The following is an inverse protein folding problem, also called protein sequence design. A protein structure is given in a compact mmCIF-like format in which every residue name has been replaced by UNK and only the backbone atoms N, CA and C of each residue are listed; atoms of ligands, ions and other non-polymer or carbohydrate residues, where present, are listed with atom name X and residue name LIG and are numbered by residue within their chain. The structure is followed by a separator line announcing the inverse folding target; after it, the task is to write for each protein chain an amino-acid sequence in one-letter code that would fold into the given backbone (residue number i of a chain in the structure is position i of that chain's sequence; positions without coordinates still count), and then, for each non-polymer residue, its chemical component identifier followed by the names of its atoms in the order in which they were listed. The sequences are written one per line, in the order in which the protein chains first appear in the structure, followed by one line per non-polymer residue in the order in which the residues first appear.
data_IF_062762768164
#
_entry.id   IF_062762768164
#
_cell.length_a   1.000
_cell.length_b   1.000
_cell.length_c   1.000
_cell.angle_alpha   90.00
_cell.angle_beta   90.00
_cell.angle_gamma   90.00
#
_symmetry.space_group_name_H-M   'P 1'
#
loop_
_entity.id
_entity.type
_entity.pdbx_description
1 polymer ?
#
# COMPACT_ATOMS: atom_id res chain seq x y z
N UNK A 1 66.98 52.62 -10.66
CA UNK A 1 65.42 51.87 -9.70
C UNK A 1 64.81 50.93 -9.88
N UNK A 2 65.15 50.32 -9.90
CA UNK A 2 63.62 49.08 -10.57
C UNK A 2 62.73 47.88 -9.23
N UNK A 3 61.30 48.54 -8.92
CA UNK A 3 60.82 48.44 -7.88
C UNK A 3 60.22 46.37 -8.64
N UNK A 4 60.50 45.72 -8.05
CA UNK A 4 60.20 44.34 -8.02
C UNK A 4 58.47 43.82 -8.04
N UNK A 5 57.41 43.04 -8.75
CA UNK A 5 55.98 42.81 -8.33
C UNK A 5 56.46 41.25 -7.44
N UNK A 6 55.63 41.66 -6.29
CA UNK A 6 55.88 40.04 -5.51
C UNK A 6 54.45 40.01 -4.89
N UNK A 7 53.54 40.15 -5.87
CA UNK A 7 52.27 40.09 -5.23
C UNK A 7 50.99 39.01 -5.91
N UNK A 8 51.88 38.30 -7.22
CA UNK A 8 50.94 37.47 -7.89
C UNK A 8 51.04 35.63 -7.69
N UNK A 9 52.35 35.33 -7.36
CA UNK A 9 52.15 34.09 -6.84
C UNK A 9 51.26 33.59 -5.83
N UNK A 10 50.90 34.70 -4.46
CA UNK A 10 50.12 33.66 -3.16
C UNK A 10 48.34 34.03 -3.41
N UNK A 11 48.17 34.28 -4.54
CA UNK A 11 47.21 34.30 -4.78
C UNK A 11 46.74 33.17 -5.63
N UNK A 12 47.39 32.79 -6.64
CA UNK A 12 47.37 31.46 -7.29
C UNK A 12 47.19 30.32 -6.51
N UNK A 13 48.44 29.95 -5.42
CA UNK A 13 48.22 29.04 -4.60
C UNK A 13 46.92 29.02 -3.83
N UNK A 14 46.61 29.95 -3.09
CA UNK A 14 44.99 30.22 -2.73
C UNK A 14 43.76 29.56 -3.66
N UNK A 15 43.67 29.96 -4.51
CA UNK A 15 42.70 29.48 -5.65
C UNK A 15 42.97 28.14 -6.03
N UNK A 16 43.95 27.75 -6.07
CA UNK A 16 43.94 26.27 -6.12
C UNK A 16 43.82 25.19 -4.97
N UNK A 17 43.98 25.80 -3.92
CA UNK A 17 43.81 25.11 -2.56
C UNK A 17 42.27 25.12 -2.20
N UNK A 18 41.35 26.16 -2.57
CA UNK A 18 40.14 26.44 -2.08
C UNK A 18 39.45 25.33 -3.68
N UNK A 19 40.07 25.21 -4.73
CA UNK A 19 39.17 25.16 -5.85
C UNK A 19 39.20 22.96 -5.31
N UNK A 20 40.76 22.68 -4.85
CA UNK A 20 40.84 20.97 -4.47
C UNK A 20 39.72 21.19 -3.30
N UNK A 21 39.71 21.86 -1.74
CA UNK A 21 38.78 21.49 -0.92
C UNK A 21 37.25 21.50 -1.13
N UNK A 22 36.57 22.04 -2.78
CA UNK A 22 35.36 22.15 -3.12
C UNK A 22 35.38 20.24 -3.72
N UNK A 23 36.29 20.03 -4.14
CA UNK A 23 36.31 18.71 -4.75
C UNK A 23 35.86 17.93 -3.72
N UNK A 24 36.74 17.60 -2.46
CA UNK A 24 36.71 16.70 -1.63
C UNK A 24 34.98 16.60 -0.80
N UNK A 25 34.29 17.90 -0.87
CA UNK A 25 32.91 17.88 -0.52
C UNK A 25 31.46 17.23 -0.94
N UNK A 26 31.86 16.49 -2.34
CA UNK A 26 30.96 16.04 -2.95
C UNK A 26 30.98 14.59 -3.02
N UNK A 27 30.88 13.97 -1.49
CA UNK A 27 30.60 12.60 -1.14
C UNK A 27 29.26 12.55 -1.66
N UNK A 28 28.97 12.93 -2.52
CA UNK A 28 27.24 12.19 -3.01
C UNK A 28 26.73 11.04 -2.82
N UNK A 29 26.46 11.63 -1.06
CA UNK A 29 25.45 10.44 -0.51
C UNK A 29 24.69 10.01 -1.87
N UNK A 30 24.81 8.62 -2.59
CA UNK A 30 23.53 8.09 -3.17
C UNK A 30 23.01 7.91 -2.41
N UNK A 31 21.45 8.24 -2.11
CA UNK A 31 19.92 7.73 -1.20
C UNK A 31 20.80 6.19 -1.74
N UNK A 32 20.92 5.69 -0.41
CA UNK A 32 20.28 3.59 -0.27
C UNK A 32 19.51 3.62 -0.81
N UNK A 33 19.29 2.96 -2.27
CA UNK A 33 18.37 2.57 -3.33
C UNK A 33 17.34 1.53 -1.99
N UNK A 34 16.33 2.05 -2.20
CA UNK A 34 15.35 1.50 -1.58
C UNK A 34 15.47 -0.18 -1.53
N UNK A 35 15.33 -0.47 -0.32
CA UNK A 35 15.43 -2.13 0.03
C UNK A 35 14.48 -2.92 -0.97
N UNK A 36 15.02 -3.86 -1.61
CA UNK A 36 14.08 -4.98 -2.52
C UNK A 36 13.01 -6.20 -1.34
N UNK A 37 11.73 -6.18 -1.36
CA UNK A 37 11.13 -7.03 -0.76
C UNK A 37 11.28 -8.15 -1.07
N UNK A 38 11.34 -9.18 -0.21
CA UNK A 38 12.04 -10.63 -0.18
C UNK A 38 10.85 -11.40 0.32
N UNK A 39 10.01 -11.86 0.07
CA UNK A 39 8.85 -12.51 0.42
C UNK A 39 8.88 -14.11 0.94
N UNK A 40 10.26 -14.75 1.71
CA UNK A 40 10.51 -15.84 1.92
C UNK A 40 9.33 -16.90 2.40
N UNK A 41 9.22 -18.02 2.03
CA UNK A 41 8.45 -19.10 2.30
C UNK A 41 6.57 -18.44 2.03
N UNK A 42 6.90 -17.40 1.31
CA UNK A 42 5.09 -17.14 1.13
C UNK A 42 4.96 -16.65 -0.23
N UNK A 43 6.22 -16.38 -1.08
CA UNK A 43 6.42 -16.38 -2.92
C UNK A 43 7.36 -17.69 -3.10
N UNK A 44 6.81 -18.65 -3.70
CA UNK A 44 6.97 -19.82 -3.98
C UNK A 44 7.73 -19.68 -5.63
N UNK A 45 8.87 -20.31 -6.23
CA UNK A 45 9.61 -20.28 -7.02
C UNK A 45 8.45 -20.26 -8.33
N UNK A 46 7.56 -20.65 -8.64
CA UNK A 46 6.77 -20.35 -9.84
C UNK A 46 6.30 -19.20 -9.66
N UNK A 47 6.29 -17.84 -8.53
CA UNK A 47 5.82 -16.92 -8.46
C UNK A 47 4.72 -16.46 -7.65
N UNK A 48 3.66 -17.92 -7.31
CA UNK A 48 2.72 -17.96 -6.37
C UNK A 48 3.01 -17.30 -5.11
N UNK A 49 2.33 -16.52 -4.76
CA UNK A 49 2.38 -15.92 -2.99
C UNK A 49 1.22 -16.56 -2.61
N UNK A 50 1.40 -16.98 -1.39
CA UNK A 50 0.63 -17.69 -0.65
C UNK A 50 -0.25 -16.50 0.55
N UNK A 51 -1.10 -16.84 0.99
CA UNK A 51 -1.53 -15.92 2.00
C UNK A 51 -0.91 -15.88 3.58
N UNK A 52 -0.74 -17.44 3.81
CA UNK A 52 0.18 -17.62 5.37
C UNK A 52 1.59 -18.32 5.04
N UNK A 53 2.45 -18.18 5.52
CA UNK A 53 3.37 -18.48 5.83
C UNK A 53 3.35 -19.97 5.13
N UNK A 54 4.43 -20.49 4.35
CA UNK A 54 4.73 -21.57 3.88
C UNK A 54 3.12 -22.49 3.26
N UNK A 55 2.40 -21.33 3.05
CA UNK A 55 0.38 -21.75 3.07
C UNK A 55 0.17 -22.50 1.90
N UNK A 56 -0.99 -23.23 1.94
CA UNK A 56 -1.66 -24.06 1.03
C UNK A 56 -2.73 -23.02 0.32
N UNK A 57 -3.21 -21.81 0.74
CA UNK A 57 -3.78 -21.37 -0.05
C UNK A 57 -3.97 -20.08 -0.40
N UNK A 58 -4.23 -19.50 -1.44
CA UNK A 58 -4.17 -18.48 -2.14
C UNK A 58 -4.80 -17.50 -2.20
N UNK A 59 -4.81 -16.05 -1.50
CA UNK A 59 -6.10 -15.15 -2.02
C UNK A 59 -5.23 -13.93 -2.84
N UNK A 60 -5.87 -13.98 -4.10
CA UNK A 60 -5.19 -13.20 -4.82
C UNK A 60 -5.23 -11.32 -4.34
N UNK A 61 -6.15 -10.94 -3.55
CA UNK A 61 -6.37 -9.97 -2.72
C UNK A 61 -5.00 -9.33 -2.20
N UNK A 62 -4.49 -10.63 -0.82
CA UNK A 62 -3.63 -10.28 0.16
C UNK A 62 -2.45 -10.01 -0.62
N UNK A 63 -2.43 -10.79 -1.76
CA UNK A 63 -1.06 -11.15 -2.51
C UNK A 63 -0.33 -9.77 -3.44
N UNK A 64 -1.76 -9.23 -4.01
CA UNK A 64 -1.70 -7.67 -4.39
C UNK A 64 -1.50 -6.56 -3.54
N UNK A 65 -2.32 -6.80 -2.66
CA UNK A 65 -2.41 -5.95 -1.55
C UNK A 65 -1.04 -5.61 -0.44
N UNK A 66 -0.18 -6.95 -0.49
CA UNK A 66 0.96 -7.06 0.75
C UNK A 66 1.91 -6.36 -0.15
N UNK A 67 2.28 -6.51 -1.78
CA UNK A 67 3.11 -5.90 -2.88
C UNK A 67 2.80 -4.26 -2.76
N UNK A 68 1.35 -3.36 -2.98
CA UNK A 68 1.22 -2.53 -2.98
C UNK A 68 1.50 -1.89 -1.67
N UNK A 69 1.19 -2.51 -0.48
CA UNK A 69 1.83 -1.66 1.13
C UNK A 69 2.70 -2.01 0.96
N UNK A 70 4.08 -2.80 1.18
CA UNK A 70 5.01 -2.30 1.09
C UNK A 70 5.83 -1.56 -0.19
N UNK A 71 5.11 -1.32 -1.17
CA UNK A 71 5.39 0.11 -1.92
C UNK A 71 5.30 1.42 -1.35
N UNK A 72 3.94 1.52 -0.72
CA UNK A 72 3.60 2.32 -0.25
C UNK A 72 4.38 3.13 0.98
N UNK A 73 5.33 1.84 1.89
CA UNK A 73 6.17 1.93 3.13
C UNK A 73 7.15 1.78 2.25
N UNK A 74 7.82 2.63 0.71
CA UNK A 74 9.17 2.52 0.29
C UNK A 74 10.08 2.09 0.17
N UNK A 75 9.25 0.48 0.06
CA UNK A 75 10.57 -0.70 -0.82
C UNK A 75 9.90 -0.99 -2.00
N UNK A 76 11.04 -1.43 -2.83
CA UNK A 76 10.77 -1.96 -3.89
C UNK A 76 10.31 -2.94 -4.36
N UNK A 77 9.69 -3.51 -5.01
CA UNK A 77 8.66 -4.81 -4.82
C UNK A 77 8.71 -5.09 -6.87
N UNK A 78 9.74 -4.90 -7.32
CA UNK A 78 9.76 -5.58 -8.83
C UNK A 78 9.86 -6.97 -8.96
N UNK A 79 10.91 -7.63 -8.10
CA UNK A 79 11.21 -8.83 -8.48
C UNK A 79 9.62 -9.62 -8.23
N UNK A 80 9.19 -9.52 -6.67
CA UNK A 80 8.46 -9.89 -6.37
C UNK A 80 6.51 -9.81 -7.29
N UNK A 81 6.74 -8.49 -7.54
CA UNK A 81 5.74 -8.09 -8.56
C UNK A 81 5.38 -8.71 -9.58
N UNK A 82 6.53 -8.96 -10.63
CA UNK A 82 6.67 -9.35 -11.72
C UNK A 82 6.30 -11.12 -11.99
N UNK A 83 7.13 -11.56 -10.84
CA UNK A 83 6.80 -12.75 -11.06
C UNK A 83 5.56 -13.48 -10.38
N UNK A 84 4.54 -12.81 -9.24
CA UNK A 84 3.38 -12.63 -9.44
C UNK A 84 2.42 -12.80 -10.31
N UNK A 85 2.77 -10.94 -11.20
CA UNK A 85 2.30 -11.01 -12.12
C UNK A 85 1.96 -12.02 -13.16
N UNK A 86 2.66 -12.40 -13.42
CA UNK A 86 3.11 -13.46 -14.48
C UNK A 86 2.39 -15.04 -13.78
N UNK A 87 2.53 -15.43 -12.85
CA UNK A 87 1.50 -16.57 -12.08
C UNK A 87 0.37 -16.00 -12.10
N UNK A 88 -0.38 -14.87 -11.61
CA UNK A 88 -1.37 -14.64 -11.79
C UNK A 88 -2.55 -14.50 -13.12
N UNK A 89 -1.58 -13.52 -13.98
CA UNK A 89 -2.22 -13.23 -14.92
C UNK A 89 -3.17 -13.98 -16.14
N UNK A 90 -2.43 -15.60 -16.37
CA UNK A 90 -2.91 -16.60 -16.98
C UNK A 90 -4.21 -17.23 -16.34
N UNK A 91 -4.56 -16.82 -15.32
CA UNK A 91 -5.80 -17.52 -14.15
C UNK A 91 -6.85 -16.26 -14.22
N UNK A 92 -6.77 -15.13 -14.92
CA UNK A 92 -7.62 -14.34 -15.16
C UNK A 92 -8.95 -14.56 -15.61
N UNK A 93 -10.24 -14.64 -15.72
CA UNK A 93 -11.17 -15.25 -15.79
C UNK A 93 -11.77 -14.40 -17.14
N UNK A 94 -12.30 -15.04 -17.81
CA UNK A 94 -12.95 -14.30 -19.19
C UNK A 94 -13.77 -13.11 -19.08
N UNK A 95 -14.31 -12.96 -17.59
CA UNK A 95 -15.21 -11.83 -17.00
C UNK A 95 -14.21 -10.81 -16.67
N UNK A 96 -13.25 -11.22 -16.64
CA UNK A 96 -11.49 -10.29 -15.42
C UNK A 96 -12.07 -10.78 -13.72
N UNK A 97 -12.39 -11.63 -13.46
CA UNK A 97 -12.04 -11.78 -12.48
C UNK A 97 -11.20 -12.84 -11.75
N UNK A 98 -11.18 -13.01 -10.49
CA UNK A 98 -9.93 -14.37 -10.35
C UNK A 98 -10.67 -15.11 -9.55
N UNK A 99 -10.29 -16.27 -8.79
CA UNK A 99 -10.58 -17.24 -8.12
C UNK A 99 -9.66 -16.99 -6.77
N UNK A 100 -10.12 -17.67 -5.98
CA UNK A 100 -9.03 -18.31 -4.46
C UNK A 100 -8.52 -19.33 -5.49
N UNK A 101 -7.20 -19.90 -4.78
CA UNK A 101 -6.26 -21.03 -4.76
C UNK A 101 -6.34 -22.15 -3.70
N UNK A 102 -6.16 -22.94 -4.38
CA UNK A 102 -5.81 -24.17 -3.24
C UNK A 102 -4.47 -25.02 -3.73
N UNK A 103 -4.05 -25.70 -2.57
CA UNK A 103 -2.98 -26.48 -3.00
C UNK A 103 -3.66 -27.95 -3.27
N UNK A 104 -3.07 -28.80 -4.44
CA UNK A 104 -4.36 -29.85 -4.82
C UNK A 104 -2.94 -30.88 -5.77
N UNK A 105 -2.00 -31.78 -4.62
CA UNK A 105 -0.86 -32.25 -4.87
C UNK A 105 0.33 -31.24 -4.60
N UNK A 106 0.95 -30.63 -5.61
CA UNK A 106 2.35 -29.65 -5.90
C UNK A 106 1.71 -28.50 -6.37
N UNK A 107 0.56 -28.02 -6.89
CA UNK A 107 -0.19 -27.12 -7.82
C UNK A 107 -1.51 -26.59 -7.20
N UNK A 108 -1.44 -25.27 -7.13
CA UNK A 108 -2.67 -24.56 -7.09
C UNK A 108 -3.94 -24.51 -8.22
N UNK A 109 -4.77 -24.82 -7.34
CA UNK A 109 -5.66 -24.91 -8.09
C UNK A 109 -7.63 -24.01 -7.66
N UNK A 110 -8.30 -23.80 -8.99
CA UNK A 110 -9.06 -22.77 -8.59
C UNK A 110 -9.78 -23.49 -7.65
N UNK A 111 -10.60 -22.80 -6.24
CA UNK A 111 -10.85 -23.76 -4.95
C UNK A 111 -12.25 -22.79 -4.69
N UNK A 112 -12.32 -21.81 -4.85
CA UNK A 112 -13.57 -20.87 -4.16
C UNK A 112 -13.68 -19.34 -5.47
N UNK A 113 -15.07 -18.99 -5.51
CA UNK A 113 -14.60 -17.72 -6.04
C UNK A 113 -13.96 -16.81 -4.66
N UNK A 114 -13.99 -15.34 -5.33
CA UNK A 114 -12.81 -14.37 -4.43
C UNK A 114 -14.27 -13.82 -3.75
N UNK A 115 -14.72 -13.02 -2.38
CA UNK A 115 -15.29 -12.63 -1.63
C UNK A 115 -15.40 -11.16 -2.23
N UNK A 116 -14.99 -10.56 -2.28
CA UNK A 116 -14.53 -8.83 -3.29
C UNK A 116 -14.21 -8.46 -4.22
N UNK A 117 -14.56 -8.75 -5.37
CA UNK A 117 -14.29 -8.44 -6.67
C UNK A 117 -14.35 -7.02 -7.22
N UNK A 118 -15.05 -6.41 -6.38
CA UNK A 118 -14.53 -4.63 -6.18
C UNK A 118 -12.90 -4.27 -5.99
N UNK A 119 -12.94 -5.10 -4.22
CA UNK A 119 -11.45 -4.44 -4.03
C UNK A 119 -10.20 -5.45 -4.70
N UNK A 120 -10.51 -6.56 -4.99
CA UNK A 120 -9.11 -7.50 -6.22
C UNK A 120 -8.77 -6.85 -7.10
N UNK A 121 -10.16 -6.16 -7.89
CA UNK A 121 -9.73 -5.97 -9.30
C UNK A 121 -9.30 -4.67 -9.21
N UNK A 122 -9.41 -3.73 -8.65
CA UNK A 122 -8.79 -2.35 -7.94
C UNK A 122 -7.40 -2.84 -7.49
N UNK A 123 -7.06 -3.23 -6.43
CA UNK A 123 -6.08 -4.06 -6.51
C UNK A 123 -4.96 -4.58 -7.10
N UNK A 124 -5.72 -5.32 -8.65
CA UNK A 124 -4.91 -5.71 -9.72
C UNK A 124 -5.11 -4.82 -10.10
N UNK A 125 -5.32 -3.87 -10.77
CA UNK A 125 -5.34 -2.91 -11.45
C UNK A 125 -4.37 -1.70 -11.06
N UNK A 126 -4.49 -1.43 -9.88
CA UNK A 126 -3.38 -0.62 -9.40
C UNK A 126 -2.21 -1.37 -9.26
N UNK A 127 -1.86 -2.45 -8.93
CA UNK A 127 -0.49 -3.15 -9.15
C UNK A 127 -0.04 -3.46 -10.44
N UNK A 128 -0.56 -3.72 -11.41
CA UNK A 128 -0.33 -3.69 -12.63
C UNK A 128 0.09 -2.36 -13.14
N UNK A 129 -0.36 -0.90 -13.15
CA UNK A 129 0.19 -0.24 -13.08
C UNK A 129 1.54 0.51 -12.98
N UNK A 130 1.33 0.31 -11.07
CA UNK A 130 2.88 0.82 -10.32
C UNK A 130 3.85 -0.35 -10.71
N UNK A 131 3.84 -1.51 -11.13
CA UNK A 131 4.53 -2.60 -11.35
C UNK A 131 5.18 -3.02 -12.84
N UNK A 132 4.12 -1.62 -13.76
CA UNK A 132 4.75 -1.90 -15.19
C UNK A 132 5.92 -0.79 -15.28
N UNK A 133 6.74 -1.67 -16.56
CA UNK A 133 8.09 -1.35 -16.80
C UNK A 133 8.31 -0.04 -17.50
N UNK A 134 9.30 0.71 -17.25
CA UNK A 134 9.63 1.88 -17.86
C UNK A 134 9.11 2.12 -19.17
N UNK A 135 9.23 1.64 -19.71
CA UNK A 135 8.52 1.57 -21.51
C UNK A 135 7.54 1.36 -21.73
N UNK A 136 6.27 1.24 -20.75
CA UNK A 136 4.93 0.80 -20.12
C UNK A 136 4.53 -0.33 -19.84
N UNK A 137 2.99 -0.42 -20.24
CA UNK A 137 2.82 -1.52 -19.67
C UNK A 137 2.73 -2.84 -21.14
N UNK A 138 3.14 -3.95 -21.39
CA UNK A 138 3.36 -5.25 -21.63
C UNK A 138 2.08 -5.40 -22.45
N UNK A 139 1.34 -5.64 -23.25
CA UNK A 139 -0.36 -5.97 -23.84
C UNK A 139 -0.46 -6.86 -23.05
N UNK A 140 -0.21 -7.67 -22.87
CA UNK A 140 -0.83 -8.90 -21.66
C UNK A 140 -1.02 -8.25 -21.04
N UNK A 141 -0.25 -7.42 -20.13
CA UNK A 141 -0.84 -6.64 -18.89
C UNK A 141 -2.04 -5.60 -19.18
N UNK A 142 -2.11 -4.97 -20.17
CA UNK A 142 -3.10 -3.96 -20.47
C UNK A 142 -4.09 -4.78 -21.09
N UNK A 143 -4.19 -5.72 -21.50
CA UNK A 143 -5.19 -6.47 -21.56
C UNK A 143 -5.90 -7.31 -20.47
N UNK A 144 -5.27 -7.25 -19.86
CA UNK A 144 -5.58 -8.41 -18.07
C UNK A 144 -6.18 -6.80 -17.29
N UNK A 145 -5.62 -5.74 -17.33
CA UNK A 145 -5.83 -4.30 -16.53
C UNK A 145 -7.56 -3.91 -17.62
N UNK A 146 -7.49 -3.77 -19.07
CA UNK A 146 -8.86 -3.45 -19.45
C UNK A 146 -9.96 -4.38 -19.08
N UNK A 147 -9.73 -5.82 -18.73
CA UNK A 147 -10.31 -6.64 -18.46
C UNK A 147 -10.79 -6.49 -17.17
N UNK A 148 -9.92 -6.44 -16.08
CA UNK A 148 -10.57 -6.18 -14.76
C UNK A 148 -11.38 -4.80 -14.11
N UNK A 149 -11.10 -3.56 -15.41
CA UNK A 149 -11.95 -2.02 -15.71
C UNK A 149 -12.92 -2.66 -15.80
N UNK A 150 -13.26 -3.26 -16.97
CA UNK A 150 -14.57 -3.83 -17.06
C UNK A 150 -15.68 -4.31 -16.88
N UNK A 151 -14.57 -5.00 -15.84
CA UNK A 151 -15.94 -6.08 -14.62
C UNK A 151 -15.59 -4.71 -13.62
N UNK A 152 -15.06 -4.00 -13.11
CA UNK A 152 -15.44 -3.37 -12.14
C UNK A 152 -16.43 -2.21 -12.82
N UNK A 153 -16.13 -1.45 -13.68
CA UNK A 153 -17.67 -0.84 -14.08
C UNK A 153 -18.93 -1.68 -14.25
N UNK A 154 -19.02 -2.68 -14.05
CA UNK A 154 -19.81 -3.57 -13.74
C UNK A 154 -21.22 -3.53 -12.47
N UNK A 155 -19.66 -3.43 -11.73
CA UNK A 155 -20.43 -3.10 -9.85
C UNK A 155 -20.36 -1.85 -9.84
N UNK A 156 -20.36 -0.95 -10.75
CA UNK A 156 -20.64 0.54 -10.18
C UNK A 156 -22.43 0.79 -10.11
N UNK A 157 -22.86 0.78 -8.81
CA UNK A 157 -24.26 1.29 -8.49
C UNK A 157 -24.48 2.76 -9.36
N UNK A 158 -25.63 2.74 -10.06
CA UNK A 158 -25.88 4.07 -11.03
C UNK A 158 -26.26 4.58 -10.14
N UNK A 159 -27.59 4.62 -8.78
CA UNK A 159 -27.67 5.44 -8.31
C UNK A 159 -26.91 6.05 -6.90
N UNK A 160 -26.42 5.33 -5.91
CA UNK A 160 -25.11 5.66 -4.84
C UNK A 160 -23.48 6.31 -5.72
N UNK A 161 -23.36 5.41 -7.02
CA UNK A 161 -21.78 5.69 -8.12
C UNK A 161 -20.77 5.36 -7.02
N UNK A 162 -20.91 4.64 -6.04
CA UNK A 162 -20.01 4.10 -5.40
C UNK A 162 -20.15 1.97 -6.00
N UNK A 163 -19.27 1.55 -5.37
CA UNK A 163 -18.64 -0.02 -6.12
C UNK A 163 -19.05 -1.23 -5.33
N UNK A 164 -19.62 -2.01 -5.53
CA UNK A 164 -20.34 -3.50 -4.59
C UNK A 164 -19.79 -4.16 -4.97
N UNK A 165 -19.17 -4.72 -3.79
CA UNK A 165 -18.25 -5.96 -3.45
C UNK A 165 -18.42 -7.09 -4.83
N UNK A 166 -20.14 -7.45 -5.02
CA UNK A 166 -19.93 -8.02 -6.09
C UNK A 166 -21.73 -8.05 -6.40
N UNK A 167 -21.55 -8.65 -8.16
CA UNK A 167 -23.35 -8.82 -8.71
C UNK A 167 -24.33 -9.52 -8.05
N UNK A 168 -23.53 -10.75 -6.80
CA UNK A 168 -24.32 -11.61 -5.99
C UNK A 168 -24.35 -10.62 -4.49
N UNK A 169 -23.61 -9.89 -4.12
CA UNK A 169 -23.85 -9.28 -3.01
C UNK A 169 -23.99 -7.86 -2.77
N UNK A 170 -25.13 -7.02 -3.56
CA UNK A 170 -25.06 -5.68 -3.49
C UNK A 170 -25.16 -4.85 -2.48
N UNK A 171 -23.88 -5.10 -1.76
CA UNK A 171 -23.48 -3.97 -0.95
C UNK A 171 -21.83 -3.24 -1.06
N UNK A 172 -21.87 -2.39 -0.56
CA UNK A 172 -20.54 -1.39 -0.91
C UNK A 172 -20.23 -1.38 0.64
N UNK A 173 -18.73 -1.45 0.52
CA UNK A 173 -17.74 -1.37 1.45
C UNK A 173 -17.42 -0.12 1.63
N UNK A 174 -17.14 0.57 2.37
CA UNK A 174 -16.27 1.91 2.79
C UNK A 174 -14.99 1.48 2.01
N UNK A 175 -14.10 0.65 2.85
CA UNK A 175 -12.84 0.46 2.44
C UNK A 175 -11.91 -0.08 1.14
N UNK A 176 -13.46 -0.96 0.56
CA UNK A 176 -13.39 -1.37 -0.98
C UNK A 176 -13.03 -0.29 -1.86
N UNK A 177 -14.16 0.38 -1.51
CA UNK A 177 -14.16 1.85 -2.39
C UNK A 177 -13.14 2.88 -2.51
N UNK A 178 -12.19 3.13 -1.10
CA UNK A 178 -11.13 3.65 -1.14
C UNK A 178 -10.36 3.08 -2.01
N UNK A 179 -9.87 1.51 -1.68
CA UNK A 179 -9.20 1.04 -2.60
C UNK A 179 -9.25 0.63 -4.35
N UNK A 180 -10.73 1.24 -4.85
CA UNK A 180 -10.72 1.83 -6.12
C UNK A 180 -10.34 3.00 -6.59
N UNK A 181 -10.84 4.05 -5.60
CA UNK A 181 -10.54 5.29 -5.83
C UNK A 181 -8.57 5.28 -5.74
N UNK A 182 -8.05 4.52 -4.98
CA UNK A 182 -6.53 4.53 -4.44
C UNK A 182 -6.77 4.07 -6.54
N UNK A 183 -6.85 3.22 -6.92
CA UNK A 183 -6.39 1.99 -8.01
C UNK A 183 -6.55 3.33 -9.55
N UNK A 184 -7.43 3.71 -9.20
CA UNK A 184 -8.03 5.52 -10.35
C UNK A 184 -6.72 6.29 -10.32
N UNK A 185 -6.67 6.41 -9.09
CA UNK A 185 -5.50 7.63 -8.97
C UNK A 185 -4.39 6.83 -9.42
N UNK A 186 -3.92 5.90 -9.18
CA UNK A 186 -2.51 5.09 -9.48
C UNK A 186 -2.44 4.98 -11.50
N UNK A 187 -3.88 4.68 -12.06
CA UNK A 187 -4.18 4.43 -13.32
C UNK A 187 -3.86 6.27 -14.33
N UNK A 188 -4.20 6.90 -13.47
CA UNK A 188 -4.31 8.49 -13.97
C UNK A 188 -2.36 8.60 -13.64
N UNK A 189 -1.79 8.73 -12.70
CA UNK A 189 -0.72 9.08 -12.56
C UNK A 189 0.53 7.56 -13.59
N UNK A 190 -0.24 6.72 -13.85
CA UNK A 190 0.63 6.31 -14.86
C UNK A 190 0.64 6.04 -16.03
N UNK A 191 -0.85 6.72 -16.49
CA UNK A 191 -0.82 7.40 -18.05
C UNK A 191 -0.04 8.88 -18.03
N UNK A 192 -0.34 9.68 -17.20
CA UNK A 192 0.41 10.81 -16.86
C UNK A 192 1.76 10.44 -17.39
N UNK A 193 2.33 9.52 -16.90
CA UNK A 193 4.08 9.57 -16.66
C UNK A 193 4.23 9.22 -18.32
N UNK A 194 3.26 8.44 -19.12
CA UNK A 194 3.68 7.88 -20.37
C UNK A 194 2.92 8.60 -21.51
N UNK A 195 3.03 9.63 -20.82
CA UNK A 195 2.96 11.18 -21.47
C UNK A 195 1.17 10.79 -21.96
N UNK A 196 0.20 10.60 -21.91
CA UNK A 196 -1.32 10.21 -22.19
C UNK A 196 -2.08 10.58 -20.98
N UNK A 197 -2.19 12.81 -21.30
CA UNK A 197 -2.62 13.16 -20.79
C UNK A 197 -4.04 13.66 -20.63
N UNK A 198 -4.65 13.02 -21.79
CA UNK A 198 -6.26 12.72 -22.02
C UNK A 198 -6.91 11.30 -21.14
N UNK A 199 -6.45 10.59 -21.33
CA UNK A 199 -6.18 9.11 -20.24
C UNK A 199 -6.24 9.22 -19.01
N UNK A 200 -5.11 10.24 -18.33
CA UNK A 200 -4.82 10.40 -17.30
C UNK A 200 -5.89 11.45 -16.31
N UNK A 201 -6.69 12.61 -17.64
CA UNK A 201 -7.68 13.64 -16.98
C UNK A 201 -9.04 12.41 -16.87
N UNK A 202 -8.91 11.64 -17.83
CA UNK A 202 -10.39 10.47 -17.75
C UNK A 202 -10.28 9.95 -16.51
N UNK A 203 -9.30 9.46 -15.72
CA UNK A 203 -9.11 8.67 -14.64
C UNK A 203 -9.16 8.99 -13.53
N UNK A 204 -8.44 10.27 -13.89
CA UNK A 204 -8.33 11.52 -11.99
C UNK A 204 -10.22 11.79 -11.98
N UNK A 205 -10.55 12.04 -13.27
CA UNK A 205 -12.25 12.42 -12.77
C UNK A 205 -13.32 11.35 -11.90
N UNK A 206 -13.09 9.92 -12.97
CA UNK A 206 -13.20 9.05 -12.09
C UNK A 206 -12.92 8.91 -10.82
N UNK A 207 -11.08 9.29 -10.35
CA UNK A 207 -11.41 9.16 -8.70
C UNK A 207 -11.80 10.21 -8.04
N UNK A 208 -12.03 11.60 -8.62
CA UNK A 208 -12.84 12.77 -7.96
C UNK A 208 -13.72 12.52 -8.08
N UNK A 209 -14.50 11.95 -8.78
CA UNK A 209 -16.33 11.93 -8.97
C UNK A 209 -16.63 10.48 -7.42
N UNK A 210 -15.50 9.50 -7.64
CA UNK A 210 -15.75 8.39 -6.44
C UNK A 210 -15.26 8.66 -4.57
N UNK A 211 -14.63 9.87 -4.72
CA UNK A 211 -14.22 10.28 -3.52
C UNK A 211 -15.34 10.84 -2.83
N UNK A 212 -15.79 11.70 -3.92
CA UNK A 212 -16.97 12.61 -3.97
C UNK A 212 -18.31 11.59 -3.22
N UNK A 213 -18.48 10.85 -3.93
CA UNK A 213 -19.35 9.59 -4.20
C UNK A 213 -19.42 8.74 -2.65
N UNK A 214 -18.09 8.46 -1.89
CA UNK A 214 -17.63 7.41 -0.73
C UNK A 214 -17.64 8.70 0.09
N UNK A 215 -17.92 9.81 0.28
CA UNK A 215 -18.06 11.08 1.42
C UNK A 215 -19.56 11.41 1.39
N UNK A 216 -20.46 11.44 0.02
CA UNK A 216 -22.00 11.21 0.10
C UNK A 216 -22.52 10.17 0.79
N UNK A 217 -22.04 8.88 0.57
CA UNK A 217 -22.47 7.53 0.61
C UNK A 217 -22.14 7.34 2.36
N UNK A 218 -20.67 7.34 2.70
CA UNK A 218 -19.96 7.03 3.62
C UNK A 218 -19.88 7.55 5.04
N UNK A 219 -19.98 9.44 4.50
CA UNK A 219 -19.78 10.29 5.86
C UNK A 219 -20.69 10.74 6.84
N UNK A 220 -20.70 10.47 8.06
CA UNK A 220 -22.02 11.05 8.56
C UNK A 220 -21.01 12.06 9.82
N UNK A 221 -21.36 13.48 9.83
CA UNK A 221 -20.49 14.52 10.29
C UNK A 221 -20.53 14.31 12.11
N UNK A 222 -21.68 13.28 12.21
CA UNK A 222 -21.42 13.20 14.01
C UNK A 222 -20.92 11.71 14.40
N UNK A 223 -20.58 11.15 13.70
CA UNK A 223 -20.97 9.83 13.44
C UNK A 223 -19.69 8.72 13.11
N UNK A 224 -18.60 9.81 12.03
CA UNK A 224 -17.62 9.39 11.28
C UNK A 224 -18.16 8.70 10.19
N UNK A 225 -17.03 7.47 9.43
CA UNK A 225 -17.96 6.57 8.41
C UNK A 225 -18.85 5.83 8.55
N UNK A 226 -19.38 5.39 8.02
CA UNK A 226 -20.72 4.49 7.91
C UNK A 226 -19.16 3.03 7.33
N UNK A 227 -19.48 1.46 7.12
CA UNK A 227 -18.42 0.78 7.03
C UNK A 227 -18.85 0.43 5.88
N UNK A 228 -20.11 0.00 5.69
CA UNK A 228 -20.93 -0.50 4.38
C UNK A 228 -22.16 0.60 4.32
N UNK A 229 -23.06 -0.02 3.25
CA UNK A 229 -24.08 0.68 3.13
C UNK A 229 -25.23 -0.40 3.60
N UNK A 230 -24.97 -1.48 4.24
CA UNK A 230 -25.67 -2.40 5.07
C UNK A 230 -25.70 -2.09 6.68
N UNK A 231 -26.86 -1.88 7.04
CA UNK A 231 -26.73 -1.75 8.43
C UNK A 231 -25.96 -2.93 9.48
N UNK A 232 -25.01 -2.82 10.45
CA UNK A 232 -24.30 -3.50 11.35
C UNK A 232 -25.18 -3.26 12.71
N UNK A 233 -25.74 -4.54 13.21
CA UNK A 233 -25.92 -4.79 15.02
C UNK A 233 -24.84 -4.91 15.75
N UNK A 234 -23.48 -5.00 15.80
CA UNK A 234 -22.41 -4.87 16.55
C UNK A 234 -21.54 -4.05 16.25
N UNK A 235 -20.65 -3.03 16.63
CA UNK A 235 -19.77 -2.70 16.20
C UNK A 235 -17.92 -3.53 16.87
N UNK A 236 -17.29 -3.39 15.76
CA UNK A 236 -16.13 -4.55 16.50
C UNK A 236 -15.30 -3.53 16.02
N UNK A 237 -13.76 -4.21 16.35
CA UNK A 237 -12.25 -3.32 15.92
C UNK A 237 -12.28 -3.45 14.42
N UNK A 238 -12.62 -4.36 13.71
CA UNK A 238 -12.91 -4.81 12.55
C UNK A 238 -13.96 -5.26 12.18
N UNK A 239 -14.98 -4.58 11.21
CA UNK A 239 -14.67 -3.11 10.53
C UNK A 239 -14.33 -2.08 10.52
N UNK A 240 -15.12 -1.25 11.86
CA UNK A 240 -15.68 -0.82 12.22
C UNK A 240 -14.88 0.81 12.99
N UNK A 241 -13.53 0.34 13.66
CA UNK A 241 -12.52 0.92 13.94
C UNK A 241 -11.71 1.52 12.60
N UNK A 242 -11.59 0.40 12.06
CA UNK A 242 -10.30 0.11 10.79
C UNK A 242 -10.86 1.18 9.81
N UNK A 243 -12.36 1.20 9.48
CA UNK A 243 -12.79 1.83 8.21
C UNK A 243 -12.42 3.75 8.89
N UNK A 244 -12.60 3.86 9.78
CA UNK A 244 -12.58 5.49 10.24
C UNK A 244 -11.56 6.29 9.71
N UNK A 245 -10.37 5.23 9.86
CA UNK A 245 -8.63 5.56 9.41
C UNK A 245 -8.51 5.49 7.52
N UNK A 246 -9.00 4.47 7.37
CA UNK A 246 -8.53 3.77 5.86
C UNK A 246 -8.77 4.88 4.83
N UNK A 247 -9.43 5.52 4.72
CA UNK A 247 -10.04 6.87 3.52
C UNK A 247 -8.48 8.13 3.76
N UNK A 248 -7.67 8.30 4.52
CA UNK A 248 -6.44 8.33 4.75
C UNK A 248 -5.17 7.87 3.98
N UNK A 249 -5.66 7.05 3.25
CA UNK A 249 -4.11 6.13 2.57
C UNK A 249 -4.57 6.52 1.36
N UNK A 250 -6.20 6.99 0.84
CA UNK A 250 -5.93 7.32 -0.41
C UNK A 250 -6.14 9.22 -0.57
N UNK A 251 -6.01 9.79 0.75
CA UNK A 251 -6.32 11.13 0.34
C UNK A 251 -7.75 11.25 0.36
N UNK A 252 -8.68 10.46 0.73
CA UNK A 252 -10.18 11.10 1.10
C UNK A 252 -10.59 11.74 2.38
N UNK A 253 -11.11 12.51 2.38
CA UNK A 253 -11.87 13.68 3.50
C UNK A 253 -12.31 14.38 3.83
N UNK A 254 -13.53 14.52 4.62
CA UNK A 254 -14.56 15.27 4.50
C UNK A 254 -14.17 16.73 4.93
N UNK A 255 -14.08 17.77 4.41
CA UNK A 255 -13.85 19.23 4.59
C UNK A 255 -13.43 19.87 6.05
N UNK A 256 -14.50 18.84 6.76
CA UNK A 256 -14.98 19.45 8.45
C UNK A 256 -13.66 18.20 9.25
N UNK A 257 -13.56 17.75 8.54
CA UNK A 257 -12.19 16.68 9.63
C UNK A 257 -11.04 16.46 8.67
N UNK A 258 -10.32 17.30 9.20
CA UNK A 258 -8.59 17.08 8.44
C UNK A 258 -7.92 15.64 8.84
N UNK A 259 -7.08 14.87 7.87
CA UNK A 259 -6.21 13.97 8.49
C UNK A 259 -6.18 13.45 9.51
N UNK A 260 -5.07 14.63 10.08
CA UNK A 260 -4.26 14.64 11.57
C UNK A 260 -5.58 14.66 12.35
N UNK A 261 -6.76 15.36 12.75
CA UNK A 261 -7.52 15.06 13.58
C UNK A 261 -8.42 14.02 13.23
N UNK A 262 -8.85 13.02 12.55
CA UNK A 262 -8.83 11.98 12.23
C UNK A 262 -8.02 11.10 12.83
N UNK A 263 -6.82 11.06 12.88
CA UNK A 263 -5.81 10.43 13.28
C UNK A 263 -5.39 10.22 14.94
N UNK A 264 -5.62 11.36 15.09
CA UNK A 264 -5.19 12.02 16.60
C UNK A 264 -6.50 11.37 17.07
N UNK A 265 -7.57 11.33 16.88
CA UNK A 265 -8.92 11.19 17.91
C UNK A 265 -8.96 9.88 17.50
N UNK A 266 -8.78 8.90 16.17
CA UNK A 266 -8.51 7.48 16.66
C UNK A 266 -7.64 7.05 17.26
N UNK A 267 -6.40 6.88 17.48
CA UNK A 267 -5.28 6.97 18.37
C UNK A 267 -5.91 7.12 19.57
N UNK A 268 -6.34 8.30 20.55
CA UNK A 268 -6.63 8.36 21.38
C UNK A 268 -7.80 6.74 21.76
N UNK A 269 -8.50 6.79 20.78
CA UNK A 269 -9.66 6.01 21.25
C UNK A 269 -9.14 4.21 20.86
N UNK A 270 -8.35 4.18 20.18
CA UNK A 270 -8.82 2.48 19.60
C UNK A 270 -6.64 2.33 19.78
N UNK A 271 -5.94 3.11 20.01
CA UNK A 271 -4.38 2.59 20.11
C UNK A 271 -4.50 1.38 21.08
N UNK A 272 -4.58 0.77 21.83
CA UNK A 272 -4.82 0.21 22.79
C UNK A 272 -5.37 -1.32 22.40
N UNK A 273 -6.68 -1.15 21.86
CA UNK A 273 -7.45 -2.35 21.08
C UNK A 273 -6.24 -2.83 19.84
N UNK A 274 -5.63 -1.61 18.82
CA UNK A 274 -5.16 -2.18 17.91
C UNK A 274 -3.99 -2.97 18.51
N UNK A 275 -3.23 -2.51 19.42
CA UNK A 275 -1.98 -3.15 19.91
C UNK A 275 -1.94 -4.41 20.46
N UNK A 276 -3.31 -4.88 20.73
CA UNK A 276 -3.53 -6.07 21.56
C UNK A 276 -4.17 -6.44 20.14
N UNK A 277 -4.56 -6.36 19.10
CA UNK A 277 -4.84 -7.21 18.26
C UNK A 277 -4.54 -8.92 17.62
N UNK A 278 -3.19 -8.58 17.83
CA UNK A 278 -2.36 -9.75 17.51
C UNK A 278 -2.49 -11.27 18.16
N UNK A 279 -3.57 -10.88 19.44
CA UNK A 279 -3.80 -12.13 19.84
C UNK A 279 -5.40 -12.41 19.59
N UNK A 280 -6.23 -11.53 19.24
CA UNK A 280 -7.40 -12.39 18.91
C UNK A 280 -7.44 -12.56 16.85
N UNK A 281 -6.90 -11.57 16.48
CA UNK A 281 -6.77 -11.23 15.18
C UNK A 281 -5.50 -11.17 14.43
N UNK A 282 -5.86 -10.33 13.01
CA UNK A 282 -4.69 -9.73 12.51
C UNK A 282 -4.17 -8.41 13.15
N UNK A 283 -2.82 -8.35 13.06
CA UNK A 283 -2.20 -6.99 14.16
C UNK A 283 -2.90 -5.40 13.44
N UNK A 284 -3.26 -5.88 11.94
CA UNK A 284 -3.26 -4.95 11.31
C UNK A 284 -2.23 -3.58 10.53
N UNK A 285 -1.50 -4.10 10.11
CA UNK A 285 -0.28 -3.75 9.73
C UNK A 285 -1.02 -2.09 8.65
N UNK A 286 -1.89 -2.81 7.83
CA UNK A 286 -2.48 -0.90 7.65
C UNK A 286 -2.73 -0.22 8.35
N UNK A 287 -3.23 -0.27 9.80
CA UNK A 287 -2.99 1.07 10.70
C UNK A 287 -1.45 1.50 10.77
N UNK A 288 -0.38 0.96 10.96
CA UNK A 288 0.88 1.27 11.26
C UNK A 288 1.04 1.81 9.69
N UNK A 289 0.84 1.64 8.24
CA UNK A 289 0.86 2.63 7.55
C UNK A 289 0.41 3.78 7.54
N UNK A 290 -0.60 3.68 8.01
CA UNK A 290 -1.52 5.44 8.64
C UNK A 290 -0.73 5.97 9.17
N UNK A 291 -0.26 4.94 10.27
CA UNK A 291 1.18 6.17 11.31
C UNK A 291 1.97 6.38 10.25
N UNK A 292 2.08 5.85 8.97
CA UNK A 292 4.07 6.04 8.38
C UNK A 292 2.99 7.44 7.83
N UNK A 293 2.30 7.15 6.94
CA UNK A 293 1.58 8.88 6.14
C UNK A 293 1.42 9.66 7.38
N UNK A 294 1.42 9.37 8.32
CA UNK A 294 0.96 10.65 9.75
C UNK A 294 2.36 11.01 10.44
N UNK A 295 3.36 10.60 10.11
CA UNK A 295 4.34 10.91 10.89
C UNK A 295 4.67 9.86 12.24
N UNK A 296 3.94 9.68 12.33
CA UNK A 296 3.90 8.86 13.87
C UNK A 296 4.50 7.45 13.85
N UNK A 297 6.40 7.49 14.15
CA UNK A 297 7.12 6.57 14.52
C UNK A 297 7.12 5.64 15.81
N UNK A 298 6.56 6.48 16.71
CA UNK A 298 6.38 5.52 17.86
C UNK A 298 4.66 4.43 17.73
N UNK A 299 3.81 5.00 17.32
CA UNK A 299 3.07 4.00 16.65
C UNK A 299 3.58 2.91 15.74
N UNK A 300 4.11 2.79 15.08
CA UNK A 300 4.92 2.23 14.30
C UNK A 300 6.07 0.88 15.12
N UNK A 301 6.38 1.67 15.89
CA UNK A 301 7.68 0.69 16.73
C UNK A 301 6.75 0.21 17.79
N UNK A 302 5.71 0.67 18.64
CA UNK A 302 5.22 -0.22 19.54
C UNK A 302 3.72 -1.20 18.49
N UNK A 303 3.99 -0.84 17.08
CA UNK A 303 3.29 -1.84 16.75
C UNK A 303 4.29 -3.56 16.41
N UNK A 304 5.42 -2.90 15.66
CA UNK A 304 6.51 -4.07 15.58
C UNK A 304 6.59 -4.98 16.74
N UNK A 305 7.16 -4.10 17.78
CA UNK A 305 7.42 -4.69 18.99
C UNK A 305 5.95 -5.63 19.65
N UNK A 306 5.04 -4.78 19.65
CA UNK A 306 3.64 -5.96 20.32
C UNK A 306 3.73 -7.12 18.86
N UNK A 307 3.42 -6.70 18.04
CA UNK A 307 2.91 -8.19 16.56
C UNK A 307 4.01 -9.03 16.28
N UNK A 308 5.62 -9.02 16.53
CA UNK A 308 6.70 -9.78 16.17
C UNK A 308 6.50 -11.17 16.82
N UNK A 309 6.10 -11.44 18.03
CA UNK A 309 5.48 -12.82 19.05
C UNK A 309 5.02 -13.42 17.83
N UNK A 310 4.04 -12.87 17.44
CA UNK A 310 2.58 -13.68 16.75
C UNK A 310 3.39 -14.04 15.22
N UNK A 311 4.43 -13.45 14.74
CA UNK A 311 4.76 -13.64 13.27
C UNK A 311 4.97 -15.10 12.75
N UNK A 312 4.69 -15.16 11.67
CA UNK A 312 3.96 -16.41 10.79
C UNK A 312 3.24 -17.27 11.19
N UNK A 313 2.29 -16.91 12.84
CA UNK A 313 1.00 -17.88 12.99
C UNK A 313 -0.14 -17.37 12.58
N UNK A 314 -1.33 -18.10 12.77
CA UNK A 314 -2.49 -18.05 12.68
C UNK A 314 -3.34 -16.63 11.65
N UNK A 315 -2.22 -15.71 12.95
CA UNK A 315 -3.51 -14.26 12.66
C UNK A 315 -2.15 -13.78 11.34
N UNK A 316 -1.18 -14.35 11.44
CA UNK A 316 -0.40 -13.55 10.72
C UNK A 316 -0.48 -13.84 8.90
N UNK A 317 -0.82 -12.89 8.19
CA UNK A 317 -0.94 -13.27 6.44
C UNK A 317 0.11 -12.12 6.31
N UNK A 318 0.08 -12.77 4.11
CA UNK A 318 1.66 -12.08 4.02
C UNK A 318 1.48 -10.51 3.72
N UNK A 319 0.59 -9.67 3.70
CA UNK A 319 0.43 -8.78 3.84
C UNK A 319 0.72 -7.59 5.29
N UNK A 320 0.66 -8.84 6.66
CA UNK A 320 1.16 -8.44 7.71
C UNK A 320 2.81 -8.51 7.90
N UNK A 321 3.49 -9.51 6.90
CA UNK A 321 4.88 -9.92 6.36
C UNK A 321 5.18 -8.71 5.97
N UNK A 322 4.65 -8.36 4.89
CA UNK A 322 5.15 -7.53 3.73
C UNK A 322 5.47 -5.75 4.72
N UNK A 323 4.54 -5.59 5.10
CA UNK A 323 4.19 -4.05 6.05
C UNK A 323 5.53 -4.48 7.39
N UNK A 324 5.81 -5.52 7.57
CA UNK A 324 6.64 -5.84 8.93
C UNK A 324 7.56 -5.73 8.15
N UNK A 325 8.21 -6.16 7.50
CA UNK A 325 9.68 -6.19 6.58
C UNK A 325 9.64 -4.65 6.27
N UNK A 326 8.89 -3.97 5.59
CA UNK A 326 9.06 -2.35 5.09
C UNK A 326 9.50 -1.69 6.34
N UNK A 327 8.80 -1.74 7.38
CA UNK A 327 9.11 -1.08 8.69
C UNK A 327 10.78 -1.56 9.09
N UNK A 328 10.65 -2.73 9.20
CA UNK A 328 12.00 -3.41 9.13
C UNK A 328 13.32 -2.85 8.91
N UNK A 329 13.04 -2.85 7.39
CA UNK A 329 14.05 -2.04 6.74
C UNK A 329 14.77 -0.83 6.72
N UNK A 330 13.41 0.16 7.46
CA UNK A 330 14.10 1.51 7.54
C UNK A 330 14.83 1.84 9.05
N UNK A 331 15.08 0.49 9.65
CA UNK A 331 15.84 0.43 11.01
C UNK A 331 17.64 0.36 10.89
N UNK A 332 18.01 1.03 11.27
CA UNK A 332 19.37 0.89 11.26
C UNK A 332 19.50 -0.86 12.02
N UNK A 333 20.73 -1.27 12.12
CA UNK A 333 20.92 -2.91 12.81
C UNK A 333 21.33 -2.43 14.04
N UNK A 334 21.16 -1.16 14.95
CA UNK A 334 21.45 -1.13 16.36
C UNK A 334 19.85 -0.42 16.62
N UNK A 335 19.10 -0.12 15.93
CA UNK A 335 18.05 0.07 16.38
C UNK A 335 16.44 -1.44 16.20
N UNK A 336 17.28 -1.74 15.68
CA UNK A 336 16.81 -3.41 14.79
C UNK A 336 16.79 -4.47 16.48
N UNK A 337 17.77 -3.99 16.85
CA UNK A 337 18.29 -4.58 18.34
C UNK A 337 18.06 -4.47 19.22
N UNK A 338 17.59 -2.74 19.21
CA UNK A 338 17.59 -1.88 20.81
C UNK A 338 15.80 -1.99 21.05
N UNK A 339 16.27 -2.56 22.89
CA UNK A 339 14.52 -2.14 23.19
C UNK A 339 13.83 -1.23 23.16
N UNK A 340 12.58 -0.95 23.14
CA UNK A 340 12.18 0.31 22.80
C UNK A 340 12.79 1.36 23.75
N UNK A 341 12.70 2.91 23.14
CA UNK A 341 12.85 3.67 24.31
C UNK A 341 12.70 4.11 25.25
N UNK A 342 13.05 4.12 26.88
CA UNK A 342 13.29 4.53 27.91
C UNK A 342 11.97 5.23 28.13
N UNK A 343 11.09 5.90 27.29
CA UNK A 343 10.00 6.79 26.96
C UNK A 343 9.01 6.37 26.62
N UNK A 344 8.91 5.31 25.45
CA UNK A 344 8.20 4.92 24.55
C UNK A 344 7.10 3.92 25.03
N UNK A 345 5.84 4.14 25.89
CA UNK A 345 4.87 3.83 26.63
C UNK A 345 4.12 2.67 25.27
N UNK A 346 4.37 1.74 24.91
CA UNK A 346 3.61 0.68 24.27
C UNK A 346 2.47 0.63 25.19
N UNK A 347 1.66 1.04 25.84
CA UNK A 347 0.89 0.62 26.92
C UNK A 347 -0.20 1.08 26.85
#
# INVERSE_FOLDING_TARGET
MAMWPAHDAALHTMKTLLALLLMIATCVHQPAGAAELVLTDYQRPDGAITTYFAGDSIDPYFAAKALLAAQDAGMTTRTAATRWIAWLLPRQLADGRFDRYCMKGQRFVSCQEADADDALMAAWMELLVRSAPPKGMPPAWQASFDKASRHLDTLRDPGSGVYLISAKLPVALLMDNVEVSSAFKAASDYRQRHGDAVGAAGWMRKAEQLDKDILRVFWRPNQGYLVSTQPRDQAAFYPDAVAQIFPILADIKPASRPHAAAYYLWMKENRMAWLQMSEVDFPWGLVALVADKMGDKDAIACWRIRSIQFRHGKHWNVLEEALYLAFEARLSPEQALAPPSPGMRCR
#
